data_IF_228745170376
#
_entry.id   IF_228745170376
#
_cell.length_a   1.000
_cell.length_b   1.000
_cell.length_c   1.000
_cell.angle_alpha   90.00
_cell.angle_beta   90.00
_cell.angle_gamma   90.00
#
_symmetry.space_group_name_H-M   'P 1'
#
loop_
_entity.id
_entity.type
_entity.pdbx_description
1 polymer ?
#
# COMPACT_ATOMS: atom_id res chain seq x y z
N UNK A 1 25.72 1.22 29.15
CA UNK A 1 25.87 0.93 27.70
C UNK A 1 25.95 -0.34 27.46
N UNK A 2 24.16 -0.78 27.38
CA UNK A 2 23.91 -2.16 26.85
C UNK A 2 23.73 -2.34 25.35
N UNK A 3 24.48 -2.24 24.61
CA UNK A 3 24.75 -2.91 23.40
C UNK A 3 22.79 -4.31 23.63
N UNK A 4 22.33 -4.08 23.66
CA UNK A 4 21.23 -4.74 23.61
C UNK A 4 21.00 -5.05 22.15
N UNK A 5 21.33 -6.15 21.76
CA UNK A 5 20.75 -6.89 20.20
C UNK A 5 19.45 -6.64 20.21
N UNK A 6 18.86 -6.08 19.20
CA UNK A 6 17.18 -5.96 19.17
C UNK A 6 17.37 -6.80 18.59
N UNK A 7 16.78 -8.16 18.91
CA UNK A 7 16.39 -9.21 18.18
C UNK A 7 15.22 -8.94 17.38
N UNK A 8 14.64 -9.88 16.71
CA UNK A 8 13.43 -9.51 15.50
C UNK A 8 12.64 -9.38 16.22
N UNK A 9 11.95 -8.28 16.26
CA UNK A 9 10.62 -8.21 16.80
C UNK A 9 9.57 -9.43 16.07
N UNK A 10 9.22 -9.57 17.76
CA UNK A 10 8.03 -11.15 16.93
C UNK A 10 6.67 -10.68 16.97
N UNK A 11 6.27 -9.57 17.26
CA UNK A 11 5.02 -9.15 17.36
C UNK A 11 4.77 -7.58 17.03
N UNK A 12 3.49 -7.21 16.82
CA UNK A 12 3.04 -6.13 16.70
C UNK A 12 2.94 -5.13 18.14
N UNK A 13 2.68 -6.10 19.44
CA UNK A 13 2.55 -5.12 20.30
C UNK A 13 3.68 -4.72 21.00
N UNK A 14 5.11 -5.83 20.99
CA UNK A 14 6.16 -5.41 21.01
C UNK A 14 7.15 -4.58 20.16
N UNK A 15 6.61 -4.19 18.80
CA UNK A 15 7.00 -2.98 18.14
C UNK A 15 6.03 -2.05 18.48
N UNK A 16 5.34 -2.03 18.85
CA UNK A 16 4.42 -0.73 19.24
C UNK A 16 4.98 -0.35 20.91
N UNK A 17 5.63 -1.25 21.70
CA UNK A 17 6.35 -1.15 23.16
C UNK A 17 7.21 -0.20 22.89
N UNK A 18 8.46 -0.81 21.76
CA UNK A 18 9.60 -0.86 21.51
C UNK A 18 9.32 0.96 20.93
N UNK A 19 8.63 1.11 19.99
CA UNK A 19 8.04 2.64 19.55
C UNK A 19 7.93 3.85 20.09
N UNK A 20 6.97 3.25 21.09
CA UNK A 20 6.55 4.19 22.39
C UNK A 20 7.67 4.38 23.48
N UNK A 21 8.84 3.41 23.68
CA UNK A 21 9.77 3.85 24.35
C UNK A 21 10.77 4.40 23.96
N UNK A 22 11.22 5.04 22.18
CA UNK A 22 11.70 5.56 21.24
C UNK A 22 10.97 6.66 21.37
N UNK A 23 9.56 6.85 21.54
CA UNK A 23 9.22 8.01 21.31
C UNK A 23 8.62 8.46 19.68
N UNK A 24 8.69 7.11 19.21
CA UNK A 24 8.23 7.28 17.52
C UNK A 24 7.18 6.59 17.43
N UNK A 25 6.86 6.64 16.08
CA UNK A 25 4.92 5.80 15.77
C UNK A 25 5.16 5.00 14.75
N UNK A 26 4.73 3.98 15.13
CA UNK A 26 4.53 2.45 14.41
C UNK A 26 3.60 3.08 13.10
N UNK A 27 3.86 2.72 12.21
CA UNK A 27 3.41 2.91 10.47
C UNK A 27 3.71 1.63 9.67
N UNK A 28 2.61 1.32 8.73
CA UNK A 28 2.87 0.49 7.56
C UNK A 28 3.67 1.11 6.64
N UNK A 29 4.22 -0.12 6.69
CA UNK A 29 5.57 0.22 5.63
C UNK A 29 5.14 -0.38 4.06
N UNK A 30 4.70 -1.73 4.19
CA UNK A 30 4.37 -2.45 3.35
C UNK A 30 2.85 -3.17 3.39
N UNK A 31 1.78 -3.35 2.40
CA UNK A 31 0.71 -4.31 2.70
C UNK A 31 0.61 -5.19 1.48
N UNK A 32 0.05 -6.22 1.15
CA UNK A 32 -0.18 -6.74 0.25
C UNK A 32 -1.13 -7.75 0.76
N UNK A 33 -1.81 -8.68 0.01
CA UNK A 33 -3.01 -9.40 0.71
C UNK A 33 -2.88 -10.60 1.52
N UNK A 34 -2.01 -10.96 1.76
CA UNK A 34 -0.95 -12.07 2.61
C UNK A 34 -0.86 -11.59 4.02
N UNK A 35 -0.18 -9.71 3.90
CA UNK A 35 0.55 -9.95 5.09
C UNK A 35 0.73 -8.13 5.18
N UNK A 36 0.87 -7.71 6.47
CA UNK A 36 1.01 -6.51 6.60
C UNK A 36 2.00 -6.28 7.30
N UNK A 37 3.41 -5.24 6.83
CA UNK A 37 4.77 -5.10 7.35
C UNK A 37 4.41 -3.65 8.47
N UNK A 38 4.54 -3.92 10.15
CA UNK A 38 4.19 -2.54 10.28
C UNK A 38 6.00 -2.37 10.52
N UNK A 39 6.23 -0.48 10.87
CA UNK A 39 7.63 -0.22 11.09
C UNK A 39 7.57 0.71 11.72
N UNK A 40 8.51 0.86 12.54
CA UNK A 40 8.63 1.87 13.23
C UNK A 40 10.55 1.82 13.01
N UNK A 41 11.05 3.64 12.81
CA UNK A 41 12.01 4.20 12.86
C UNK A 41 12.27 5.07 14.00
N UNK A 42 13.65 4.89 14.74
CA UNK A 42 14.13 5.99 15.52
C UNK A 42 15.43 6.13 15.13
N UNK A 43 15.71 7.17 15.37
CA UNK A 43 17.17 8.10 15.20
C UNK A 43 18.16 7.24 16.52
N UNK A 44 19.19 6.54 15.64
CA UNK A 44 19.92 5.81 16.33
C UNK A 44 20.86 6.92 17.53
N UNK A 45 21.83 6.28 18.20
CA UNK A 45 22.92 7.45 19.10
C UNK A 45 24.36 8.34 18.17
N UNK A 46 24.04 7.23 17.00
CA UNK A 46 24.97 8.09 15.88
C UNK A 46 24.44 8.74 15.16
N UNK A 47 23.41 9.12 15.18
CA UNK A 47 22.45 9.58 14.31
C UNK A 47 22.04 8.53 12.87
N UNK A 48 22.55 7.33 13.18
CA UNK A 48 22.09 6.67 11.64
C UNK A 48 20.28 5.89 12.16
N UNK A 49 19.65 5.94 11.52
CA UNK A 49 18.38 5.83 11.60
C UNK A 49 18.23 3.84 12.00
N UNK A 50 17.49 3.50 13.29
CA UNK A 50 17.43 2.12 13.62
C UNK A 50 16.02 2.51 13.13
N UNK A 51 15.61 1.03 12.56
CA UNK A 51 14.47 0.24 11.64
C UNK A 51 14.78 -1.03 12.33
N UNK A 52 12.94 -1.33 12.42
CA UNK A 52 12.41 -2.10 13.45
C UNK A 52 11.45 -2.40 12.81
N UNK A 53 10.98 -4.10 12.12
CA UNK A 53 10.08 -4.45 11.33
C UNK A 53 9.43 -5.55 11.79
N UNK A 54 7.85 -5.36 12.12
CA UNK A 54 7.11 -6.72 12.58
C UNK A 54 6.18 -7.21 10.86
N UNK A 55 6.22 -8.43 10.41
CA UNK A 55 5.96 -8.50 9.36
C UNK A 55 4.21 -9.89 9.71
N UNK A 56 3.10 -9.41 9.70
CA UNK A 56 2.01 -9.99 10.46
C UNK A 56 1.50 -10.24 9.13
N UNK A 57 1.49 -11.90 8.77
CA UNK A 57 1.04 -12.84 7.90
C UNK A 57 -0.36 -13.06 8.53
N UNK A 58 -1.22 -12.32 7.37
CA UNK A 58 -2.93 -12.45 7.59
C UNK A 58 -3.11 -14.45 7.80
N UNK A 59 -4.21 -14.75 8.25
CA UNK A 59 -4.88 -16.06 8.04
C UNK A 59 -5.29 -16.19 6.62
N UNK A 60 -5.37 -17.50 5.71
CA UNK A 60 -5.75 -17.89 4.83
C UNK A 60 -7.11 -17.35 4.21
N UNK A 61 -7.60 -17.00 5.46
CA UNK A 61 -9.02 -17.28 5.05
C UNK A 61 -9.86 -15.51 4.93
N UNK A 62 -8.81 -14.53 6.08
CA UNK A 62 -8.44 -13.05 5.32
C UNK A 62 -7.97 -12.94 4.17
N UNK A 63 -6.69 -13.44 3.65
CA UNK A 63 -6.15 -12.74 2.48
C UNK A 63 -6.77 -13.06 1.74
N UNK A 64 -7.80 -14.27 1.56
CA UNK A 64 -8.59 -14.64 0.21
C UNK A 64 -9.65 -13.44 -0.26
N UNK A 65 -10.09 -13.22 1.49
CA UNK A 65 -11.29 -11.81 1.45
C UNK A 65 -10.66 -10.71 0.67
N UNK A 66 -9.31 -10.60 1.28
CA UNK A 66 -8.62 -9.31 0.75
C UNK A 66 -8.48 -9.01 -0.76
N UNK A 67 -7.94 -10.55 -1.20
CA UNK A 67 -8.11 -10.48 -2.63
C UNK A 67 -9.54 -10.11 -3.61
N UNK A 68 -10.44 -11.03 -3.09
CA UNK A 68 -11.73 -10.79 -3.51
C UNK A 68 -12.44 -9.24 -3.25
N UNK A 69 -12.16 -9.40 -2.77
CA UNK A 69 -12.56 -7.74 -2.26
C UNK A 69 -11.60 -6.22 -3.19
N UNK A 70 -10.61 -6.98 -3.47
CA UNK A 70 -9.76 -5.84 -4.03
C UNK A 70 -9.84 -5.63 -5.80
N UNK A 71 -9.83 -4.33 -6.21
CA UNK A 71 -9.99 -4.01 -7.96
C UNK A 71 -7.93 -4.01 -8.09
N UNK A 72 -7.80 -4.33 -9.18
CA UNK A 72 -7.18 -3.77 -10.12
C UNK A 72 -7.29 -2.80 -11.03
N UNK A 73 -6.32 -1.59 -11.16
CA UNK A 73 -7.03 -0.40 -12.21
C UNK A 73 -5.81 -0.17 -12.54
N UNK A 74 -5.89 -0.19 -13.52
CA UNK A 74 -4.65 0.35 -14.67
C UNK A 74 -5.28 1.72 -15.56
N UNK A 75 -4.12 2.56 -15.32
CA UNK A 75 -3.89 3.86 -15.64
C UNK A 75 -3.01 4.06 -16.90
N UNK A 76 -3.24 4.61 -17.44
CA UNK A 76 -1.81 5.52 -18.35
C UNK A 76 -2.17 6.64 -18.76
N UNK A 77 -1.36 7.31 -19.27
CA UNK A 77 -1.34 8.87 -19.94
C UNK A 77 -0.06 9.10 -21.27
N UNK A 78 -0.27 10.33 -21.81
CA UNK A 78 1.18 10.41 -22.38
C UNK A 78 2.05 11.19 -21.91
N UNK A 79 3.39 11.39 -21.97
CA UNK A 79 4.18 11.88 -21.32
C UNK A 79 4.98 12.13 -22.60
N UNK A 80 5.55 13.49 -23.54
CA UNK A 80 6.03 13.38 -24.36
C UNK A 80 6.19 12.56 -25.78
N UNK A 81 4.92 11.79 -25.93
CA UNK A 81 5.26 10.98 -27.05
C UNK A 81 5.06 9.39 -26.22
N UNK A 82 5.41 9.22 -25.04
CA UNK A 82 5.60 7.54 -24.41
C UNK A 82 4.09 7.56 -23.37
N UNK A 83 3.88 6.28 -23.04
CA UNK A 83 2.48 6.13 -22.65
C UNK A 83 3.23 5.47 -21.05
N UNK A 84 3.17 6.42 -20.28
CA UNK A 84 3.23 6.03 -18.82
C UNK A 84 2.08 5.24 -18.09
N UNK A 85 2.59 4.21 -17.65
CA UNK A 85 1.50 3.66 -17.35
C UNK A 85 1.49 2.96 -15.94
N UNK A 86 0.49 3.20 -15.23
CA UNK A 86 0.09 2.64 -13.31
C UNK A 86 -0.92 2.13 -13.38
N UNK A 87 -0.31 1.09 -12.65
CA UNK A 87 -1.28 0.06 -12.10
C UNK A 87 -1.54 0.80 -10.31
N UNK A 88 -3.08 0.18 -10.06
CA UNK A 88 -3.06 0.22 -8.44
C UNK A 88 -4.05 -0.91 -8.24
N UNK A 89 -4.27 -1.24 -7.14
CA UNK A 89 -4.54 -2.22 -6.41
C UNK A 89 -5.60 -1.17 -5.11
N UNK A 90 -6.77 -1.50 -5.25
CA UNK A 90 -7.97 -0.68 -4.81
C UNK A 90 -9.13 -1.35 -4.29
N UNK A 91 -9.03 -1.38 -2.49
CA UNK A 91 -10.26 -2.36 -2.11
C UNK A 91 -11.76 -0.67 -2.57
N UNK A 92 -12.54 -0.99 -2.59
CA UNK A 92 -13.70 -0.03 -2.99
C UNK A 92 -14.14 0.46 -1.46
N UNK A 93 -14.26 1.87 -1.01
CA UNK A 93 -14.09 3.08 0.36
C UNK A 93 -16.23 2.14 0.72
N UNK A 94 -16.64 1.68 -0.31
CA UNK A 94 -18.03 1.04 0.18
C UNK A 94 -18.34 0.00 -0.25
N UNK A 95 -18.14 -0.87 0.18
CA UNK A 95 -18.03 -2.73 0.64
C UNK A 95 -19.51 -3.53 -0.13
N UNK A 96 -20.33 -2.41 0.18
CA UNK A 96 -22.17 -2.54 -0.21
C UNK A 96 -22.32 -2.48 -1.83
N UNK A 97 -21.39 -1.59 -2.04
CA UNK A 97 -22.12 -1.06 -3.86
C UNK A 97 -22.22 -2.01 -4.69
N UNK A 98 -23.13 -1.70 -5.52
CA UNK A 98 -23.64 -2.90 -7.05
C UNK A 98 -22.05 -2.85 -7.79
N UNK A 99 -21.58 -3.64 -8.67
CA UNK A 99 -20.41 -3.86 -9.12
C UNK A 99 -19.59 -2.55 -10.32
N UNK A 100 -20.86 -2.33 -10.70
CA UNK A 100 -20.93 -1.10 -11.43
C UNK A 100 -20.67 0.03 -10.89
N UNK A 101 -20.99 0.31 -9.33
CA UNK A 101 -20.79 1.58 -9.09
C UNK A 101 -19.25 1.23 -7.98
N UNK A 102 -19.00 0.11 -7.62
CA UNK A 102 -17.79 -0.26 -6.88
C UNK A 102 -16.71 -0.07 -7.81
N UNK A 103 -16.95 -0.19 -9.89
CA UNK A 103 -15.71 -0.21 -10.54
C UNK A 103 -15.31 1.36 -10.76
N UNK A 104 -16.87 2.35 -10.75
CA UNK A 104 -16.23 3.83 -10.81
C UNK A 104 -16.01 4.59 -9.44
N UNK A 105 -15.96 3.89 -8.26
CA UNK A 105 -15.26 4.26 -7.18
C UNK A 105 -14.17 3.97 -7.20
N UNK A 106 -13.27 2.61 -7.40
CA UNK A 106 -11.99 2.16 -7.12
C UNK A 106 -11.32 2.93 -8.84
N UNK A 107 -11.91 3.39 -9.49
CA UNK A 107 -11.27 4.33 -10.72
C UNK A 107 -10.58 5.56 -10.53
N UNK A 108 -12.17 6.29 -9.83
CA UNK A 108 -11.87 7.49 -8.73
C UNK A 108 -10.52 7.40 -8.06
N UNK A 109 -10.58 6.81 -6.97
CA UNK A 109 -9.65 6.65 -5.94
C UNK A 109 -8.25 6.55 -6.20
N UNK A 110 -8.13 5.24 -7.40
CA UNK A 110 -6.83 5.12 -8.27
C UNK A 110 -6.34 6.20 -8.79
N UNK A 111 -7.19 6.99 -9.65
CA UNK A 111 -6.62 8.35 -10.40
C UNK A 111 -6.05 9.39 -9.47
N UNK A 112 -6.84 9.97 -8.32
CA UNK A 112 -6.64 10.63 -7.09
C UNK A 112 -5.26 10.16 -6.66
N UNK A 113 -4.94 8.48 -6.58
CA UNK A 113 -3.55 8.08 -6.05
C UNK A 113 -2.61 8.55 -6.85
N UNK A 114 -2.57 7.77 -8.04
CA UNK A 114 -1.60 8.23 -9.12
C UNK A 114 -1.39 9.39 -9.08
N UNK A 115 -2.52 10.84 -9.02
CA UNK A 115 -2.01 12.14 -9.26
C UNK A 115 -1.05 12.57 -8.09
N UNK A 116 -1.60 12.34 -6.72
CA UNK A 116 -1.10 12.53 -5.35
C UNK A 116 0.68 12.16 -5.37
N UNK A 117 0.57 10.89 -5.69
CA UNK A 117 1.70 10.14 -5.70
C UNK A 117 2.98 10.70 -6.75
N UNK A 118 2.58 10.85 -8.07
CA UNK A 118 3.04 11.00 -9.77
C UNK A 118 2.89 12.22 -9.93
N UNK A 119 1.89 13.29 -10.03
CA UNK A 119 2.13 14.42 -10.67
C UNK A 119 3.51 15.51 -10.75
N UNK A 120 4.50 14.81 -9.85
CA UNK A 120 5.43 15.55 -9.57
C UNK A 120 6.64 15.13 -10.05
N UNK A 121 6.26 13.79 -10.29
CA UNK A 121 7.56 12.87 -11.39
C UNK A 121 7.24 12.84 -12.85
N UNK A 122 6.13 12.90 -12.96
CA UNK A 122 5.75 12.20 -14.38
C UNK A 122 4.15 13.19 -14.79
N UNK A 123 3.94 14.21 -13.93
CA UNK A 123 3.13 14.80 -14.63
C UNK A 123 1.66 14.37 -14.81
N UNK A 124 1.23 13.23 -14.07
CA UNK A 124 0.01 12.47 -14.12
C UNK A 124 -1.10 13.53 -13.07
N UNK A 125 -2.18 13.61 -13.67
CA UNK A 125 -3.74 14.43 -13.18
C UNK A 125 -4.58 13.36 -13.25
N UNK A 126 -5.46 13.81 -12.77
CA UNK A 126 -7.02 13.33 -13.01
C UNK A 126 -7.67 13.02 -14.08
N UNK A 127 -7.84 14.29 -14.42
CA UNK A 127 -7.72 15.05 -16.35
C UNK A 127 -7.04 14.20 -17.22
N UNK A 128 -5.67 13.73 -17.03
CA UNK A 128 -4.89 13.22 -18.10
C UNK A 128 -5.05 11.57 -17.99
N UNK A 129 -5.43 11.41 -17.04
CA UNK A 129 -5.09 10.06 -17.21
C UNK A 129 -6.38 9.17 -17.39
N UNK A 130 -5.82 7.98 -18.33
CA UNK A 130 -6.92 7.55 -19.17
C UNK A 130 -7.07 5.77 -18.55
N UNK A 131 -8.22 5.40 -18.18
CA UNK A 131 -8.25 4.22 -17.91
C UNK A 131 -8.48 3.06 -18.59
N UNK A 132 -7.60 1.74 -18.92
CA UNK A 132 -7.72 1.08 -19.81
C UNK A 132 -8.21 -0.69 -19.04
N UNK A 133 -8.08 -0.63 -17.42
CA UNK A 133 -8.72 -2.03 -17.22
C UNK A 133 -9.09 -1.60 -15.69
N UNK A 134 -10.24 -1.96 -15.43
CA UNK A 134 -10.96 -2.19 -14.01
C UNK A 134 -11.58 -3.47 -13.86
N UNK A 135 -10.95 -4.76 -12.87
CA UNK A 135 -11.02 -5.89 -12.48
C UNK A 135 -10.64 -6.15 -10.98
N UNK A 136 -11.48 -7.31 -11.21
CA UNK A 136 -11.23 -8.15 -9.57
C UNK A 136 -9.73 -8.39 -9.62
N UNK A 137 -9.33 -8.21 -8.73
CA UNK A 137 -8.21 -8.70 -8.57
C UNK A 137 -8.01 -10.09 -8.44
N UNK A 138 -8.78 -11.40 -7.95
CA UNK A 138 -8.93 -12.59 -8.04
C UNK A 138 -9.10 -13.13 -9.98
N UNK A 139 -9.22 -12.14 -10.47
CA UNK A 139 -9.36 -12.87 -12.23
C UNK A 139 -8.11 -11.65 -12.67
N UNK A 140 -7.57 -10.77 -11.89
CA UNK A 140 -6.04 -10.64 -12.61
C UNK A 140 -5.31 -11.15 -13.33
N UNK A 141 -5.16 -11.25 -14.41
CA UNK A 141 -3.75 -12.70 -14.89
C UNK A 141 -2.42 -11.71 -15.21
N UNK A 142 -1.39 -11.30 -14.29
CA UNK A 142 -0.34 -10.50 -15.25
C UNK A 142 0.13 -11.25 -16.60
N UNK A 143 0.09 -10.55 -17.58
CA UNK A 143 0.55 -10.84 -18.44
C UNK A 143 2.16 -11.56 -18.29
#
# INVERSE_FOLDING_TARGET
MNADACGPIAGRETLTEWAREQGVRVRVACEDWESITYEAVSPGPDGTAVVQRYRCVLPPAMALRRLRLTYIVGLWHDVGGAACNHVRRVVPPVLSSADEAARHDVTLVAAALVEAERRAVCGATVDNLTVYTVQRAQYWRPF
#
